data_IF_398950096051
#
_entry.id   IF_398950096051
#
_cell.length_a   1.000
_cell.length_b   1.000
_cell.length_c   1.000
_cell.angle_alpha   90.00
_cell.angle_beta   90.00
_cell.angle_gamma   90.00
#
_symmetry.space_group_name_H-M   'P 1'
#
loop_
_entity.id
_entity.type
_entity.pdbx_description
1 polymer ?
#
# COMPACT_ATOMS: atom_id res chain seq x y z
N UNK A 1 0.44 -6.43 29.53
CA UNK A 1 0.70 -7.78 27.84
C UNK A 1 1.49 -6.77 26.76
N UNK A 2 2.58 -7.93 26.54
CA UNK A 2 3.47 -7.77 26.21
C UNK A 2 2.76 -7.80 24.39
N UNK A 3 3.09 -6.94 23.45
CA UNK A 3 2.53 -6.93 22.36
C UNK A 3 4.05 -7.85 21.89
N UNK A 4 2.92 -9.40 21.61
CA UNK A 4 3.89 -9.96 20.34
C UNK A 4 3.08 -9.69 19.15
N UNK A 5 3.74 -8.63 18.30
CA UNK A 5 3.24 -8.44 17.13
C UNK A 5 3.88 -9.32 16.06
N UNK A 6 3.25 -10.17 15.52
CA UNK A 6 3.98 -11.32 14.74
C UNK A 6 4.99 -10.64 14.02
N UNK A 7 5.22 -11.27 12.83
CA UNK A 7 6.39 -10.98 11.76
C UNK A 7 5.67 -10.30 10.88
N UNK A 8 4.25 -10.56 10.21
CA UNK A 8 3.92 -9.76 9.45
C UNK A 8 3.06 -8.51 9.37
N UNK A 9 2.40 -8.88 10.87
CA UNK A 9 2.21 -7.56 11.41
C UNK A 9 3.11 -6.37 11.52
N UNK A 10 4.66 -6.92 11.73
CA UNK A 10 5.02 -5.93 11.91
C UNK A 10 5.70 -5.17 10.86
N UNK A 11 5.57 -6.15 9.47
CA UNK A 11 6.08 -5.62 8.36
C UNK A 11 4.96 -4.47 8.04
N UNK A 12 3.48 -4.45 7.97
CA UNK A 12 2.38 -4.03 8.00
C UNK A 12 2.38 -2.67 8.56
N UNK A 13 2.48 -2.74 9.91
CA UNK A 13 3.00 -1.22 10.21
C UNK A 13 4.14 -0.68 9.81
N UNK A 14 5.13 -1.20 9.81
CA UNK A 14 5.97 -0.62 8.99
C UNK A 14 5.67 -0.19 7.63
N UNK A 15 5.04 -0.76 6.84
CA UNK A 15 4.29 -0.49 5.61
C UNK A 15 3.52 0.69 6.07
N UNK A 16 2.45 0.79 6.12
CA UNK A 16 1.70 1.97 6.93
C UNK A 16 2.06 3.31 7.25
N UNK A 17 3.43 2.91 8.33
CA UNK A 17 3.84 4.26 8.40
C UNK A 17 4.73 4.81 7.14
N UNK A 18 5.26 4.28 6.57
CA UNK A 18 5.97 4.71 5.12
C UNK A 18 5.17 5.06 3.97
N UNK A 19 4.33 4.37 3.94
CA UNK A 19 2.96 5.12 2.81
C UNK A 19 2.83 6.53 3.68
N UNK A 20 2.39 6.76 4.89
CA UNK A 20 1.96 8.00 5.44
C UNK A 20 3.19 9.21 5.45
N UNK A 21 4.56 8.33 5.25
CA UNK A 21 5.45 9.57 6.04
C UNK A 21 6.61 9.64 4.81
N UNK A 22 6.64 8.73 3.57
CA UNK A 22 7.15 8.91 2.53
C UNK A 22 6.20 8.93 1.41
N UNK A 23 5.65 9.66 0.47
CA UNK A 23 5.47 10.28 -0.68
C UNK A 23 5.79 9.26 -1.80
N UNK A 24 7.40 9.24 -1.81
CA UNK A 24 7.91 8.58 -2.79
C UNK A 24 7.72 7.05 -2.73
N UNK A 25 7.97 6.52 -1.40
CA UNK A 25 7.77 5.06 -1.03
C UNK A 25 5.90 5.22 -1.52
N UNK A 26 5.53 5.24 -1.47
CA UNK A 26 3.73 5.21 -1.54
C UNK A 26 3.69 4.79 -3.27
N UNK A 27 4.36 6.46 -3.42
CA UNK A 27 4.29 6.12 -5.03
C UNK A 27 4.80 4.76 -6.18
N UNK A 28 6.19 4.60 -5.27
CA UNK A 28 6.73 3.16 -6.05
C UNK A 28 5.96 2.12 -5.54
N UNK A 29 5.28 2.15 -4.18
CA UNK A 29 4.20 0.77 -3.84
C UNK A 29 3.02 0.63 -5.00
N UNK A 30 2.47 1.60 -4.91
CA UNK A 30 1.70 2.12 -5.85
C UNK A 30 2.02 1.33 -7.38
N UNK A 31 3.05 1.62 -7.83
CA UNK A 31 3.49 1.43 -9.40
C UNK A 31 3.43 -0.29 -9.34
N UNK A 32 4.23 -0.18 -8.09
CA UNK A 32 4.71 -1.93 -7.85
C UNK A 32 3.64 -2.78 -7.90
N UNK A 33 2.39 -2.12 -7.30
CA UNK A 33 1.30 -2.72 -7.29
C UNK A 33 0.64 -2.96 -8.50
N UNK A 34 0.27 -2.26 -9.10
CA UNK A 34 -0.84 -1.69 -10.40
C UNK A 34 0.42 -3.08 -11.33
N UNK A 35 1.56 -3.04 -11.65
CA UNK A 35 2.55 -3.64 -12.49
C UNK A 35 2.10 -5.33 -11.91
N UNK A 36 1.69 -5.51 -10.48
CA UNK A 36 1.55 -7.16 -10.48
C UNK A 36 0.37 -7.53 -10.47
N UNK A 37 -0.88 -6.59 -10.37
CA UNK A 37 -2.13 -6.52 -10.63
C UNK A 37 -2.48 -6.84 -11.95
N UNK A 38 -1.27 -6.45 -12.94
CA UNK A 38 -2.34 -6.77 -14.41
C UNK A 38 -1.53 -7.64 -14.98
N UNK A 39 -0.33 -8.22 -14.12
CA UNK A 39 0.11 -9.48 -15.07
C UNK A 39 1.39 -10.43 -14.57
N UNK A 40 1.14 -10.15 -13.24
CA UNK A 40 2.00 -10.98 -12.30
C UNK A 40 3.28 -10.98 -12.15
N UNK A 41 3.80 -9.94 -12.71
CA UNK A 41 5.47 -9.50 -12.43
C UNK A 41 5.42 -7.91 -12.80
N UNK A 42 6.80 -7.81 -11.92
CA UNK A 42 7.27 -6.44 -11.56
C UNK A 42 8.56 -5.88 -12.21
N UNK A 43 8.71 -5.67 -13.29
CA UNK A 43 10.46 -5.85 -13.77
C UNK A 43 10.69 -4.32 -13.38
N UNK A 44 12.09 -4.32 -12.78
CA UNK A 44 12.51 -3.47 -12.35
C UNK A 44 12.80 -2.54 -13.39
N UNK A 45 12.93 -2.57 -14.26
CA UNK A 45 13.10 -1.16 -15.19
C UNK A 45 11.59 -0.70 -15.55
N UNK A 46 10.50 -1.55 -15.47
CA UNK A 46 8.99 -1.14 -15.70
C UNK A 46 9.09 -0.45 -14.54
N UNK A 47 9.10 -0.48 -13.25
CA UNK A 47 8.93 0.33 -12.41
C UNK A 47 9.86 1.26 -12.29
N UNK A 48 10.89 1.63 -12.30
CA UNK A 48 11.94 2.58 -12.68
C UNK A 48 11.40 3.45 -13.67
N UNK A 49 11.23 3.33 -14.75
CA UNK A 49 10.80 4.08 -16.36
C UNK A 49 9.70 4.89 -15.36
N UNK A 50 8.46 4.20 -14.88
CA UNK A 50 7.19 4.75 -14.10
C UNK A 50 7.32 5.60 -13.04
N UNK A 51 8.38 5.15 -12.27
CA UNK A 51 9.11 6.08 -11.02
C UNK A 51 9.66 7.72 -11.63
N UNK A 52 10.60 7.37 -12.62
CA UNK A 52 10.98 8.60 -13.14
C UNK A 52 9.91 9.34 -14.65
N UNK A 53 8.98 8.65 -14.86
CA UNK A 53 7.93 9.96 -15.78
C UNK A 53 6.77 10.14 -14.17
N UNK A 54 6.91 10.02 -13.17
CA UNK A 54 6.26 10.84 -12.14
C UNK A 54 7.37 11.54 -11.48
N UNK A 55 8.55 11.22 -11.25
CA UNK A 55 9.19 12.10 -10.10
C UNK A 55 10.21 12.83 -10.42
N UNK A 56 10.45 12.43 -12.31
CA UNK A 56 11.44 13.10 -13.20
C UNK A 56 12.78 12.32 -13.51
N UNK A 57 13.43 12.31 -14.45
CA UNK A 57 14.72 11.14 -14.62
C UNK A 57 15.76 11.96 -13.70
N UNK A 58 16.03 11.80 -12.74
CA UNK A 58 17.52 12.13 -11.94
C UNK A 58 17.75 10.43 -11.24
N UNK A 59 19.26 10.69 -11.04
CA UNK A 59 19.81 9.48 -11.19
C UNK A 59 19.23 9.02 -9.46
N UNK A 60 19.27 10.20 -8.51
CA UNK A 60 18.59 9.84 -7.41
C UNK A 60 17.12 9.06 -7.23
N UNK A 61 16.11 9.56 -8.14
CA UNK A 61 14.83 8.77 -8.03
C UNK A 61 15.17 7.31 -8.77
N UNK A 62 15.97 6.76 -9.80
CA UNK A 62 16.30 5.74 -10.17
C UNK A 62 16.84 4.75 -9.10
N UNK A 63 18.07 5.18 -8.27
CA UNK A 63 18.23 4.72 -7.42
C UNK A 63 18.15 4.34 -6.44
N UNK A 64 16.95 5.07 -5.86
CA UNK A 64 16.00 5.43 -4.54
C UNK A 64 14.74 3.86 -5.21
N UNK A 65 14.22 4.06 -6.39
CA UNK A 65 13.02 3.07 -6.71
C UNK A 65 13.98 1.57 -6.83
N UNK A 66 15.32 1.64 -7.13
CA UNK A 66 15.75 0.12 -6.96
C UNK A 66 16.45 -0.55 -5.42
N UNK A 67 16.38 0.72 -4.47
CA UNK A 67 16.49 0.40 -2.91
C UNK A 67 14.92 0.27 -2.03
N UNK A 68 14.24 0.83 -2.57
CA UNK A 68 12.92 0.72 -2.10
C UNK A 68 12.15 -0.63 -2.44
N UNK A 69 12.23 -1.29 -3.72
CA UNK A 69 11.87 -2.56 -4.13
C UNK A 69 13.00 -3.73 -3.71
N UNK A 70 13.81 -3.24 -3.60
CA UNK A 70 14.94 -4.34 -3.03
C UNK A 70 14.65 -4.80 -1.55
N UNK A 71 14.11 -3.36 -0.85
CA UNK A 71 13.82 -3.10 0.59
C UNK A 71 12.55 -4.39 0.62
N UNK A 72 11.87 -4.25 -0.16
CA UNK A 72 10.27 -4.52 -0.21
C UNK A 72 10.18 -6.16 -0.46
N UNK A 73 11.74 -6.32 -1.39
CA UNK A 73 12.09 -7.91 -1.18
C UNK A 73 12.64 -8.67 -0.01
N UNK A 74 13.53 -7.96 0.47
CA UNK A 74 14.08 -8.16 1.97
C UNK A 74 12.78 -8.46 2.86
N UNK A 75 12.00 -7.49 2.48
CA UNK A 75 11.06 -7.69 4.20
C UNK A 75 9.83 -8.65 4.13
N UNK A 76 10.20 -9.37 2.85
CA UNK A 76 9.72 -10.91 1.79
C UNK A 76 8.14 -10.21 1.07
N UNK A 77 8.07 -8.98 0.78
CA UNK A 77 6.66 -8.44 0.33
C UNK A 77 6.87 -9.30 -1.40
N UNK A 78 7.89 -9.16 -1.90
CA UNK A 78 8.02 -9.61 -3.14
C UNK A 78 9.05 -11.14 -3.16
N UNK A 79 9.01 -11.68 -4.06
CA UNK A 79 9.95 -12.56 -4.20
C UNK A 79 10.57 -12.56 -5.94
N UNK A 80 11.98 -12.10 -5.95
CA UNK A 80 12.67 -12.63 -7.09
C UNK A 80 12.71 -14.01 -7.75
N UNK A 81 12.35 -13.39 -9.22
CA UNK A 81 12.08 -14.62 -10.35
C UNK A 81 13.43 -15.42 -10.63
N UNK A 82 13.12 -16.45 -11.41
CA UNK A 82 14.54 -16.68 -12.34
C UNK A 82 15.30 -15.67 -13.03
N UNK A 83 14.32 -14.99 -13.55
CA UNK A 83 14.71 -14.00 -14.17
C UNK A 83 15.12 -12.76 -13.84
N UNK A 84 16.68 -12.36 -13.30
CA UNK A 84 17.29 -11.24 -12.73
C UNK A 84 16.45 -10.24 -12.80
N UNK A 85 16.05 -9.33 -11.99
CA UNK A 85 15.08 -8.05 -11.78
C UNK A 85 14.01 -8.11 -11.82
N UNK A 86 13.21 -9.59 -11.68
CA UNK A 86 11.99 -9.62 -12.34
C UNK A 86 11.61 -9.74 -10.93
N UNK A 87 10.39 -9.21 -10.57
CA UNK A 87 9.69 -9.27 -9.09
C UNK A 87 8.21 -9.86 -9.14
N UNK A 88 7.96 -10.54 -8.31
CA UNK A 88 6.50 -11.28 -8.19
C UNK A 88 5.95 -11.32 -6.43
N UNK A 89 4.80 -10.97 -6.92
CA UNK A 89 3.76 -11.01 -5.07
C UNK A 89 4.05 -12.30 -4.44
N UNK A 90 4.89 -12.17 -3.26
CA UNK A 90 4.66 -13.36 -2.61
C UNK A 90 3.62 -13.65 -2.30
N UNK A 91 3.24 -15.20 -2.52
CA UNK A 91 2.13 -16.41 -2.22
C UNK A 91 2.37 -16.93 -0.88
N UNK A 92 1.54 -17.27 0.15
CA UNK A 92 0.12 -16.59 -0.02
C UNK A 92 0.43 -15.11 0.40
N UNK A 93 -0.89 -13.61 0.16
CA UNK A 93 -0.44 -12.76 0.37
C UNK A 93 -1.01 -12.91 1.84
N UNK A 94 -0.57 -11.95 2.86
CA UNK A 94 -0.90 -11.76 3.60
C UNK A 94 -1.91 -11.01 4.11
N UNK A 95 -3.37 -11.55 5.22
CA UNK A 95 -4.34 -10.39 5.48
C UNK A 95 -4.04 -9.78 6.83
N UNK A 96 -3.99 -8.53 6.58
CA UNK A 96 -4.10 -7.57 7.72
C UNK A 96 -5.75 -7.37 7.75
N UNK A 97 -6.15 -7.43 9.16
CA UNK A 97 -7.56 -7.15 9.82
C UNK A 97 -7.44 -6.11 10.94
N UNK A 98 -8.73 -5.67 11.49
CA UNK A 98 -9.02 -5.24 12.59
C UNK A 98 -8.26 -4.07 12.79
N UNK A 99 -7.81 -3.55 13.85
CA UNK A 99 -7.11 -2.11 13.92
C UNK A 99 -5.73 -1.74 13.13
N UNK A 100 -5.61 -3.00 12.48
CA UNK A 100 -4.14 -3.09 11.45
C UNK A 100 -4.41 -2.44 10.17
N UNK A 101 -5.50 -3.14 10.05
CA UNK A 101 -6.25 -2.78 8.45
C UNK A 101 -6.91 -1.34 8.87
N UNK A 102 -7.37 -0.70 9.78
CA UNK A 102 -7.40 0.56 9.80
C UNK A 102 -6.35 1.73 9.80
N UNK A 103 -5.69 1.09 10.26
CA UNK A 103 -3.93 2.08 10.23
C UNK A 103 -3.63 2.32 8.73
N UNK A 104 -3.59 1.05 8.15
CA UNK A 104 -3.18 0.56 6.66
C UNK A 104 -4.28 1.67 5.78
N UNK A 105 -5.44 1.58 5.87
CA UNK A 105 -6.36 2.28 5.35
C UNK A 105 -6.26 3.75 5.87
N UNK A 106 -6.23 4.47 6.93
CA UNK A 106 -5.38 5.33 7.53
C UNK A 106 -4.31 6.06 6.49
N UNK A 107 -3.48 5.30 6.10
CA UNK A 107 -2.08 5.37 5.51
C UNK A 107 -2.11 5.85 3.78
N UNK A 108 -3.11 5.03 3.51
CA UNK A 108 -3.23 4.80 1.81
C UNK A 108 -4.23 6.48 1.51
N UNK A 109 -4.81 6.51 2.46
CA UNK A 109 -6.25 7.81 2.55
C UNK A 109 -4.70 8.78 2.67
N UNK A 110 -4.26 8.76 3.69
CA UNK A 110 -3.06 10.32 4.03
C UNK A 110 -2.39 10.52 3.32
N UNK A 111 -1.77 9.43 2.67
CA UNK A 111 -0.41 9.88 1.87
C UNK A 111 -1.45 10.04 0.35
N UNK A 112 -2.28 9.56 0.22
CA UNK A 112 -2.93 9.65 -1.36
C UNK A 112 -3.32 11.04 -1.75
N UNK A 113 -3.59 11.43 -2.87
CA UNK A 113 -4.52 12.79 -3.54
C UNK A 113 -6.06 13.09 -3.00
N UNK A 114 -6.64 11.61 -2.94
CA UNK A 114 -7.77 11.70 -2.93
C UNK A 114 -8.20 11.83 -1.23
N UNK A 115 -8.80 13.02 -0.84
CA UNK A 115 -9.44 12.87 0.62
C UNK A 115 -10.38 12.16 1.20
N UNK A 116 -11.62 12.08 -0.21
CA UNK A 116 -12.54 10.82 0.13
C UNK A 116 -12.25 9.82 -0.91
N UNK A 117 -12.31 8.52 -0.69
CA UNK A 117 -12.11 6.99 -1.53
C UNK A 117 -12.81 5.85 -0.91
N UNK A 118 -14.05 5.62 -2.22
CA UNK A 118 -15.14 4.74 -3.00
C UNK A 118 -14.08 3.33 -1.60
N UNK A 119 -14.98 2.61 -0.60
CA UNK A 119 -14.21 1.64 -0.17
C UNK A 119 -13.97 0.61 -1.04
N UNK A 120 -14.33 0.36 -1.99
CA UNK A 120 -14.08 -1.04 -3.02
C UNK A 120 -12.83 -0.60 -3.52
N UNK A 121 -12.57 0.76 -4.21
CA UNK A 121 -11.08 1.33 -4.12
C UNK A 121 -10.19 1.08 -2.77
N UNK A 122 -10.54 1.78 -2.06
CA UNK A 122 -9.34 1.49 -0.93
C UNK A 122 -9.34 -0.15 -0.41
N UNK A 123 -10.05 -1.03 -0.25
CA UNK A 123 -9.63 -2.51 -0.15
C UNK A 123 -8.73 -2.71 -1.46
N UNK A 124 -8.77 -2.16 -2.25
CA UNK A 124 -8.03 -3.00 -3.69
C UNK A 124 -7.03 -1.59 -4.32
N UNK A 125 -6.37 -0.76 -3.22
CA UNK A 125 -5.49 0.23 -3.58
C UNK A 125 -4.41 -0.22 -3.72
N UNK A 126 -3.46 0.38 -5.06
CA UNK A 126 -2.47 -0.39 -5.26
C UNK A 126 -1.41 -0.75 -4.41
N UNK A 127 -1.44 0.85 -3.57
CA UNK A 127 -0.14 0.64 -2.77
C UNK A 127 -0.66 -0.27 -1.32
N UNK A 128 -1.45 -0.81 -1.15
CA UNK A 128 -1.86 -2.13 -0.26
C UNK A 128 -1.26 -3.14 -0.54
N UNK A 129 -0.58 -2.96 -1.51
CA UNK A 129 0.35 -4.60 -2.07
C UNK A 129 1.46 -4.39 -0.63
N UNK A 130 1.63 -5.44 -0.48
CA UNK A 130 1.40 -7.03 -0.36
C UNK A 130 0.17 -7.21 -0.04
N UNK A 131 -0.66 -6.61 0.92
CA UNK A 131 -1.33 -7.17 2.10
C UNK A 131 -2.75 -7.44 1.45
N UNK A 132 -3.54 -8.02 1.81
CA UNK A 132 -4.81 -8.20 1.56
C UNK A 132 -5.81 -7.32 2.89
N UNK A 133 -6.00 -6.39 2.59
CA UNK A 133 -6.58 -5.53 2.81
C UNK A 133 -7.96 -5.70 3.58
N UNK A 134 -8.79 -6.68 4.96
CA UNK A 134 -9.77 -7.13 5.37
C UNK A 134 -10.41 -6.22 6.16
N UNK A 135 -11.32 -4.92 5.67
CA UNK A 135 -11.73 -4.57 6.85
C UNK A 135 -13.71 -4.16 6.16
N UNK A 136 -13.93 -3.95 7.25
CA UNK A 136 -15.20 -3.54 6.94
C UNK A 136 -15.94 -1.96 7.14
N UNK A 137 -17.07 -1.38 6.00
CA UNK A 137 -17.02 0.04 6.53
C UNK A 137 -18.04 0.40 8.33
N UNK A 138 -18.14 -1.08 8.76
CA UNK A 138 -18.66 -1.00 10.08
C UNK A 138 -17.48 -0.82 11.25
N UNK A 139 -16.00 -1.65 10.76
CA UNK A 139 -15.03 -1.46 11.31
C UNK A 139 -14.36 -0.28 11.47
N UNK A 140 -14.20 0.14 10.38
CA UNK A 140 -13.81 2.02 10.16
C UNK A 140 -14.32 2.63 10.55
N UNK A 141 -15.89 2.79 10.77
CA UNK A 141 -16.66 3.74 11.84
C UNK A 141 -16.22 3.65 12.95
N UNK A 142 -16.00 2.69 13.55
CA UNK A 142 -15.22 2.16 14.97
C UNK A 142 -13.97 2.93 15.11
N UNK A 143 -13.29 3.20 14.72
CA UNK A 143 -11.96 3.62 14.30
C UNK A 143 -11.49 4.49 14.84
N UNK A 144 -12.50 5.89 14.98
CA UNK A 144 -12.71 7.16 15.22
C UNK A 144 -11.76 7.94 14.06
N UNK A 145 -10.68 7.77 13.69
CA UNK A 145 -10.14 8.31 12.62
C UNK A 145 -10.92 8.13 11.06
N UNK A 146 -11.78 7.59 11.29
CA UNK A 146 -12.75 8.11 9.28
C UNK A 146 -14.09 8.32 9.66
N UNK A 147 -14.45 9.76 8.73
CA UNK A 147 -15.75 9.66 8.23
C UNK A 147 -16.30 8.60 7.07
N UNK A 148 -17.53 7.67 7.30
CA UNK A 148 -17.65 7.17 6.04
C UNK A 148 -19.82 7.87 5.68
N UNK A 149 -19.04 8.61 4.61
CA UNK A 149 -20.52 9.11 3.70
C UNK A 149 -20.99 7.86 2.60
N UNK A 150 -22.55 7.91 2.76
CA UNK A 150 -22.79 6.66 1.80
C UNK A 150 -23.02 7.41 0.41
N UNK A 151 -22.99 7.13 -0.72
CA UNK A 151 -23.15 7.79 -2.10
C UNK A 151 -23.86 7.02 -2.79
N UNK A 152 -24.92 7.68 -3.75
CA UNK A 152 -25.74 7.06 -4.47
C UNK A 152 -25.92 5.42 -4.02
N UNK A 153 -25.88 4.47 -5.21
CA UNK A 153 -26.54 2.87 -4.97
C UNK A 153 -25.47 2.20 -4.41
N UNK A 154 -25.80 2.50 -3.04
CA UNK A 154 -25.01 2.18 -1.58
C UNK A 154 -23.51 2.06 -1.44
N UNK A 155 -22.66 2.96 -2.24
CA UNK A 155 -21.44 2.86 -2.19
C UNK A 155 -20.73 3.70 -0.80
N UNK A 156 -20.52 2.61 0.26
CA UNK A 156 -19.32 3.27 1.13
C UNK A 156 -18.22 4.19 0.59
N UNK A 157 -17.77 5.52 1.14
CA UNK A 157 -16.99 6.61 0.54
C UNK A 157 -16.38 6.80 1.63
N UNK A 158 -15.41 6.72 2.12
CA UNK A 158 -14.31 6.47 3.31
C UNK A 158 -13.38 7.96 3.29
N UNK A 159 -13.23 8.75 4.46
CA UNK A 159 -12.35 10.03 4.18
C UNK A 159 -12.05 9.92 5.85
N UNK A 160 -10.86 10.62 6.01
CA UNK A 160 -10.37 11.17 7.20
C UNK A 160 -11.28 11.48 8.44
N UNK A 161 -11.57 11.60 9.44
CA UNK A 161 -11.90 12.91 10.23
C UNK A 161 -10.78 13.14 10.16
N UNK A 162 -11.46 14.87 10.36
CA UNK A 162 -10.99 16.40 10.81
C UNK A 162 -9.94 16.06 11.93
N UNK A 163 -8.97 16.13 12.06
CA UNK A 163 -7.77 16.07 13.70
C UNK A 163 -8.71 17.48 14.40
N UNK A 164 -9.40 17.30 14.90
CA UNK A 164 -9.56 18.47 16.50
C UNK A 164 -8.79 18.82 17.00
#
# INVERSE_FOLDING_TARGET
MPFQVDASERVALHWAMSLAAYPFFSDVAAIVGRLLELQDEAPMTHIVRRTVELWGDREKVRGGSQKIVRSMADWGCLTESSSKGVFRRRTPQPAVRGGLASLLAEALIFGGEQSAVPLPQLLRHPAAFPFQLEVTAHELRRAQCFEINRQGLDIDVVSLSARA
#
